data_IF_583439864526
#
_entry.id   IF_583439864526
#
_cell.length_a   1.000
_cell.length_b   1.000
_cell.length_c   1.000
_cell.angle_alpha   90.00
_cell.angle_beta   90.00
_cell.angle_gamma   90.00
#
_symmetry.space_group_name_H-M   'P 1'
#
loop_
_entity.id
_entity.type
_entity.pdbx_description
1 polymer ?
#
# COMPACT_ATOMS: atom_id res chain seq x y z
N UNK A 1 -28.29 -1.08 36.04
CA UNK A 1 -27.58 -2.15 35.05
C UNK A 1 -27.09 -1.11 34.14
N UNK A 2 -26.51 -0.56 34.12
CA UNK A 2 -24.97 0.08 33.09
C UNK A 2 -23.77 0.05 33.20
N UNK A 3 -23.62 -1.31 32.17
CA UNK A 3 -21.80 -1.59 32.19
C UNK A 3 -21.26 -0.09 31.12
N UNK A 4 -20.72 0.72 31.59
CA UNK A 4 -19.95 1.47 30.44
C UNK A 4 -17.97 1.52 30.95
N UNK A 5 -17.88 1.04 29.51
CA UNK A 5 -16.77 0.50 29.24
C UNK A 5 -15.61 1.36 29.26
N UNK A 6 -14.20 1.77 30.32
CA UNK A 6 -13.29 1.99 30.49
C UNK A 6 -13.06 3.41 29.22
N UNK A 7 -13.49 4.19 29.57
CA UNK A 7 -12.83 5.65 28.78
C UNK A 7 -11.64 5.47 29.27
N UNK A 8 -10.91 6.13 28.65
CA UNK A 8 -9.51 6.48 28.95
C UNK A 8 -8.58 6.31 29.65
N UNK A 9 -8.03 5.22 29.90
CA UNK A 9 -6.68 5.68 31.12
C UNK A 9 -5.61 6.72 30.40
N UNK A 10 -6.00 7.78 30.50
CA UNK A 10 -5.16 8.98 31.15
C UNK A 10 -4.34 8.72 31.92
N UNK A 11 -2.96 8.21 32.10
CA UNK A 11 -2.20 7.69 32.96
C UNK A 11 -2.62 8.80 34.53
N UNK A 12 -2.76 8.79 35.08
CA UNK A 12 -3.08 9.46 36.48
C UNK A 12 -1.70 10.23 37.03
N UNK A 13 -0.83 9.76 36.56
CA UNK A 13 0.91 10.11 36.94
C UNK A 13 0.97 11.68 36.67
N UNK A 14 0.04 12.09 35.44
CA UNK A 14 -0.12 13.77 35.00
C UNK A 14 -0.69 14.92 35.51
N UNK A 15 -1.77 13.96 36.66
CA UNK A 15 -2.64 15.11 37.34
C UNK A 15 -2.72 15.25 38.52
N UNK A 16 -2.80 16.16 39.77
CA UNK A 16 -3.12 16.25 40.88
C UNK A 16 -4.17 15.28 41.56
N UNK A 17 -4.26 15.35 42.54
CA UNK A 17 -5.55 14.70 43.43
C UNK A 17 -6.89 15.84 42.81
N UNK A 18 -6.77 16.66 42.44
CA UNK A 18 -8.09 17.65 42.31
C UNK A 18 -8.01 17.97 40.97
N UNK A 19 -7.36 16.73 39.98
CA UNK A 19 -7.50 16.51 38.87
C UNK A 19 -6.92 17.91 37.72
N UNK A 20 -6.04 19.30 37.91
CA UNK A 20 -4.96 19.76 38.01
C UNK A 20 -3.87 19.12 37.31
N UNK A 21 -3.84 19.26 35.94
CA UNK A 21 -2.58 18.53 35.10
C UNK A 21 -1.52 19.48 35.30
N UNK A 22 -0.43 18.25 36.25
CA UNK A 22 1.26 18.47 36.82
C UNK A 22 1.85 18.53 35.38
N UNK A 23 1.76 19.80 34.62
CA UNK A 23 2.70 20.07 33.80
C UNK A 23 4.09 20.34 34.35
N UNK A 24 5.07 19.96 33.98
CA UNK A 24 6.46 20.44 34.31
C UNK A 24 6.80 21.25 34.06
N UNK A 25 6.94 22.51 35.27
CA UNK A 25 7.76 23.61 34.99
C UNK A 25 9.04 23.83 34.62
N UNK A 26 9.02 22.77 33.37
CA UNK A 26 10.41 23.15 32.87
C UNK A 26 9.93 24.12 31.40
N UNK A 27 10.47 25.32 31.60
CA UNK A 27 10.77 26.92 30.86
C UNK A 27 11.98 26.01 29.49
N UNK A 28 10.82 25.46 28.53
CA UNK A 28 11.18 25.26 26.83
C UNK A 28 12.87 25.98 26.62
N UNK A 29 13.84 25.85 27.32
CA UNK A 29 15.12 26.87 26.87
C UNK A 29 15.34 26.59 25.47
N UNK A 30 14.64 27.58 24.81
CA UNK A 30 14.89 27.57 23.42
C UNK A 30 14.76 26.70 22.14
N UNK A 31 13.16 26.93 21.67
CA UNK A 31 12.70 26.30 20.29
C UNK A 31 14.21 26.00 19.18
N UNK A 32 14.61 27.24 18.44
CA UNK A 32 15.47 27.72 17.97
C UNK A 32 17.05 27.00 18.00
N UNK A 33 17.22 25.98 19.14
CA UNK A 33 18.20 25.74 19.39
C UNK A 33 17.87 23.93 18.92
N UNK A 34 16.79 23.73 18.65
CA UNK A 34 16.75 22.36 18.74
C UNK A 34 15.70 22.20 17.22
N UNK A 35 15.28 23.29 16.64
CA UNK A 35 14.86 23.10 15.59
C UNK A 35 15.18 22.02 14.13
N UNK A 36 14.47 21.28 14.01
CA UNK A 36 14.06 19.92 13.12
C UNK A 36 15.17 20.67 11.93
N UNK A 37 15.93 19.45 11.26
CA UNK A 37 16.72 20.17 10.10
C UNK A 37 15.93 20.31 9.23
N UNK A 38 16.43 21.10 8.20
CA UNK A 38 15.42 21.51 6.96
C UNK A 38 16.33 20.43 5.74
N UNK A 39 15.92 20.26 4.80
CA UNK A 39 16.01 19.24 3.56
C UNK A 39 17.48 20.09 2.69
N UNK A 40 17.51 21.10 2.90
CA UNK A 40 18.23 22.22 2.25
C UNK A 40 19.74 22.35 3.52
N UNK A 41 19.59 22.32 4.53
CA UNK A 41 20.65 22.61 5.04
C UNK A 41 21.54 21.03 5.39
N UNK A 42 20.56 19.96 4.98
CA UNK A 42 21.25 18.66 4.58
C UNK A 42 21.84 17.90 3.17
N UNK A 43 21.57 19.00 2.33
CA UNK A 43 21.50 18.30 1.14
C UNK A 43 23.13 18.08 0.46
N UNK A 44 23.94 18.40 1.43
CA UNK A 44 25.42 17.85 1.37
C UNK A 44 25.64 16.64 2.59
N UNK A 45 24.95 16.34 3.41
CA UNK A 45 25.31 15.21 4.32
C UNK A 45 23.87 14.24 4.11
N UNK A 46 25.02 12.72 3.64
CA UNK A 46 24.23 11.73 3.10
C UNK A 46 23.64 11.18 4.88
N UNK A 47 24.33 11.11 5.77
CA UNK A 47 24.07 10.60 6.94
C UNK A 47 22.58 11.42 7.69
N UNK A 48 22.40 12.58 7.79
CA UNK A 48 21.68 13.84 7.79
C UNK A 48 20.72 13.08 6.89
N UNK A 49 20.84 13.13 5.69
CA UNK A 49 19.60 12.76 4.73
C UNK A 49 18.60 11.72 4.89
N UNK A 50 19.37 10.89 5.48
CA UNK A 50 19.16 9.26 5.79
C UNK A 50 18.13 9.48 7.52
N UNK A 51 19.04 10.20 8.10
CA UNK A 51 18.35 10.52 9.63
C UNK A 51 16.97 10.75 9.23
N UNK A 52 16.84 11.89 8.33
CA UNK A 52 15.59 12.77 8.19
C UNK A 52 14.76 12.22 7.68
N UNK A 53 14.67 11.25 6.70
CA UNK A 53 14.02 9.93 6.10
C UNK A 53 13.54 9.25 7.06
N UNK A 54 14.35 8.54 8.24
CA UNK A 54 14.26 7.36 9.08
C UNK A 54 13.03 8.01 9.40
N UNK A 55 13.28 9.14 10.47
CA UNK A 55 12.18 9.81 11.13
C UNK A 55 10.81 10.32 10.42
N UNK A 56 10.31 9.97 9.49
CA UNK A 56 9.38 10.69 8.54
C UNK A 56 8.57 9.27 8.23
N UNK A 57 7.57 9.61 8.62
CA UNK A 57 6.33 8.56 8.75
C UNK A 57 6.07 7.81 7.38
N UNK A 58 6.00 8.77 6.29
CA UNK A 58 6.30 8.70 4.64
C UNK A 58 7.57 9.22 4.14
N UNK A 59 8.05 8.21 3.83
CA UNK A 59 9.07 8.97 3.05
C UNK A 59 8.82 9.90 1.56
N UNK A 60 9.40 10.88 2.00
CA UNK A 60 9.47 12.06 1.38
C UNK A 60 10.32 12.34 -0.07
N UNK A 61 9.36 12.57 -1.22
CA UNK A 61 10.17 12.44 -2.17
C UNK A 61 11.45 13.09 -2.42
N UNK A 62 11.01 14.18 -1.95
CA UNK A 62 12.09 15.12 -2.24
C UNK A 62 13.59 15.35 -1.41
N UNK A 63 13.52 14.07 -0.47
CA UNK A 63 15.04 13.53 0.18
C UNK A 63 15.25 12.93 -1.30
N UNK A 64 14.66 11.93 -2.32
CA UNK A 64 15.43 11.03 -3.24
C UNK A 64 16.24 11.93 -3.77
N UNK A 65 15.58 13.45 -4.70
CA UNK A 65 16.02 14.41 -5.34
C UNK A 65 17.86 14.63 -4.93
N UNK A 66 18.09 14.90 -3.66
CA UNK A 66 19.54 14.70 -2.81
C UNK A 66 19.90 13.75 -2.87
N UNK A 67 19.37 12.65 -2.54
CA UNK A 67 20.31 11.34 -1.82
C UNK A 67 20.96 10.92 -3.37
N UNK A 68 20.00 10.89 -4.53
CA UNK A 68 20.86 10.55 -6.16
C UNK A 68 21.73 11.57 -6.42
N UNK A 69 22.11 12.80 -5.59
CA UNK A 69 23.42 13.00 -5.89
C UNK A 69 25.07 12.24 -5.12
N UNK A 70 24.78 11.25 -4.39
CA UNK A 70 25.95 10.70 -3.88
C UNK A 70 26.27 9.44 -4.91
N UNK A 71 27.11 9.15 -4.16
CA UNK A 71 27.53 7.31 -4.56
C UNK A 71 26.86 6.58 -4.17
N UNK A 72 25.86 5.60 -4.78
CA UNK A 72 25.22 4.28 -4.08
C UNK A 72 25.74 3.98 -2.76
N UNK A 73 27.31 3.82 -3.30
CA UNK A 73 28.09 2.85 -2.31
C UNK A 73 28.07 3.55 -0.61
N UNK A 74 28.10 4.98 -1.06
CA UNK A 74 27.87 6.14 -0.09
C UNK A 74 26.72 6.04 1.17
N UNK A 75 25.27 5.85 0.28
CA UNK A 75 23.91 6.05 0.46
C UNK A 75 23.92 4.28 1.23
N UNK A 76 24.26 3.27 0.49
CA UNK A 76 24.51 1.62 0.88
C UNK A 76 24.97 1.96 1.90
N UNK A 77 26.37 2.10 2.17
CA UNK A 77 27.48 1.75 3.84
C UNK A 77 26.67 2.92 4.95
N UNK A 78 25.51 4.26 4.43
CA UNK A 78 25.62 4.44 6.15
C UNK A 78 23.92 3.86 6.32
N UNK A 79 23.48 3.41 5.38
CA UNK A 79 21.70 2.37 5.84
C UNK A 79 22.49 1.07 6.10
N UNK A 80 23.77 0.50 5.95
CA UNK A 80 24.19 -0.61 6.99
C UNK A 80 24.46 -0.24 8.13
N UNK A 81 25.20 0.85 8.41
CA UNK A 81 25.47 1.28 9.22
C UNK A 81 24.55 1.39 10.46
N UNK A 82 23.12 2.20 9.87
CA UNK A 82 21.53 2.29 10.99
C UNK A 82 21.29 0.90 11.12
N UNK A 83 21.23 0.20 10.30
CA UNK A 83 20.89 -1.51 10.29
C UNK A 83 21.35 -2.11 11.57
N UNK A 84 22.85 -1.68 11.30
CA UNK A 84 23.91 -2.14 12.30
C UNK A 84 23.39 -1.60 13.56
N UNK A 85 23.03 -0.68 14.04
CA UNK A 85 22.78 -0.04 15.37
C UNK A 85 21.31 -0.56 15.37
N UNK A 86 20.25 -0.42 14.34
CA UNK A 86 18.71 -0.99 14.64
C UNK A 86 18.08 -1.86 13.44
N UNK A 87 18.30 -3.31 13.86
CA UNK A 87 17.60 -3.83 12.65
C UNK A 87 16.35 -3.65 12.59
N UNK A 88 15.30 -3.26 13.26
CA UNK A 88 14.06 -2.86 12.87
C UNK A 88 13.77 -1.70 11.98
N UNK A 89 14.94 -0.97 11.18
CA UNK A 89 14.20 -0.45 10.53
C UNK A 89 14.79 -0.70 8.85
N UNK A 90 15.03 -1.49 9.33
CA UNK A 90 15.19 -2.79 7.44
C UNK A 90 13.79 -2.34 6.68
N UNK A 91 12.56 -1.94 7.37
CA UNK A 91 11.60 -1.71 6.03
C UNK A 91 12.07 -0.20 5.69
N UNK A 92 12.04 0.70 6.27
CA UNK A 92 12.84 2.22 5.92
C UNK A 92 13.77 1.94 5.20
N UNK A 93 14.87 1.26 5.68
CA UNK A 93 16.20 1.39 4.86
C UNK A 93 16.17 0.62 3.44
N UNK A 94 15.21 -0.30 3.47
CA UNK A 94 15.00 -0.94 2.14
C UNK A 94 13.95 0.32 1.25
N UNK A 95 12.89 0.64 2.00
CA UNK A 95 12.68 1.82 0.84
C UNK A 95 13.21 3.02 1.06
N UNK A 96 13.91 3.46 1.56
CA UNK A 96 15.11 4.22 0.86
C UNK A 96 16.18 3.94 -0.14
N UNK A 97 16.66 2.92 0.12
CA UNK A 97 17.04 2.39 -0.97
C UNK A 97 16.59 2.38 -2.36
N UNK A 98 15.31 2.06 -1.99
CA UNK A 98 14.56 1.75 -3.36
C UNK A 98 13.80 2.64 -4.31
N UNK A 99 13.76 4.14 -3.53
CA UNK A 99 13.50 5.05 -3.67
C UNK A 99 14.61 5.69 -4.76
N UNK A 100 16.11 5.98 -4.13
CA UNK A 100 16.61 6.81 -4.36
C UNK A 100 17.61 5.97 -5.15
N UNK A 101 17.84 4.92 -5.22
CA UNK A 101 19.11 3.86 -5.82
C UNK A 101 18.61 3.13 -7.40
N UNK A 102 17.30 2.75 -7.01
CA UNK A 102 16.71 2.15 -7.79
C UNK A 102 17.51 0.49 -8.26
N UNK A 103 17.82 0.27 -9.41
CA UNK A 103 18.05 -1.07 -10.00
C UNK A 103 20.01 -0.86 -9.41
N UNK A 104 20.62 0.10 -9.08
CA UNK A 104 22.04 0.10 -8.10
C UNK A 104 21.27 -0.14 -6.93
N UNK A 105 20.30 -0.17 -6.28
CA UNK A 105 20.31 -1.03 -4.98
C UNK A 105 20.17 -2.23 -5.36
N UNK A 106 19.93 -3.18 -6.45
CA UNK A 106 19.32 -4.92 -6.06
C UNK A 106 20.44 -5.73 -5.62
N UNK A 107 21.69 -5.34 -6.21
CA UNK A 107 22.72 -6.65 -5.18
C UNK A 107 22.36 -6.40 -3.46
N UNK A 108 22.39 -5.08 -2.61
CA UNK A 108 22.35 -5.00 -1.51
C UNK A 108 20.89 -5.38 -1.31
N UNK A 109 19.57 -5.06 -1.64
CA UNK A 109 18.30 -5.80 -1.27
C UNK A 109 18.33 -6.90 -1.11
N UNK A 110 19.02 -7.56 -2.43
CA UNK A 110 18.84 -8.86 -2.32
C UNK A 110 19.75 -9.63 -1.29
N UNK A 111 20.95 -8.92 -0.67
CA UNK A 111 21.62 -9.61 0.47
C UNK A 111 20.44 -9.33 0.91
N UNK A 112 19.73 -8.48 1.74
CA UNK A 112 19.14 -8.53 3.12
C UNK A 112 17.83 -9.38 2.99
N UNK A 113 17.09 -9.16 1.73
CA UNK A 113 16.03 -10.32 1.40
C UNK A 113 16.52 -11.55 0.72
N UNK A 114 17.80 -11.71 1.45
CA UNK A 114 18.47 -13.35 1.19
C UNK A 114 18.42 -13.91 2.68
N UNK A 115 18.33 -13.07 3.37
CA UNK A 115 18.20 -13.29 5.61
C UNK A 115 16.83 -13.37 5.46
N UNK A 116 15.63 -13.16 4.72
CA UNK A 116 14.40 -13.14 5.37
C UNK A 116 13.99 -14.61 4.90
N UNK A 117 13.54 -15.55 6.47
CA UNK A 117 13.01 -16.60 6.45
C UNK A 117 11.76 -16.82 6.76
N UNK A 118 10.81 -16.00 6.27
CA UNK A 118 9.38 -16.33 6.60
C UNK A 118 8.32 -15.70 5.43
N UNK A 119 7.43 -16.03 5.05
CA UNK A 119 6.88 -15.26 3.35
C UNK A 119 6.30 -14.01 4.03
N UNK A 120 6.35 -13.60 5.07
CA UNK A 120 5.88 -12.02 5.10
C UNK A 120 6.75 -11.50 5.44
N UNK A 121 7.85 -11.16 5.89
CA UNK A 121 9.15 -10.76 5.74
C UNK A 121 9.76 -10.75 4.15
N UNK A 122 9.84 -11.90 3.21
CA UNK A 122 10.12 -11.59 1.60
C UNK A 122 8.54 -10.55 1.62
N UNK A 123 7.44 -10.52 1.94
CA UNK A 123 6.54 -9.31 1.17
C UNK A 123 6.44 -8.37 2.41
N UNK A 124 7.21 -8.01 3.15
CA UNK A 124 8.08 -6.32 2.94
C UNK A 124 8.95 -5.68 2.40
N UNK A 125 9.20 -6.62 1.45
CA UNK A 125 10.27 -5.85 0.31
C UNK A 125 9.59 -6.13 -1.05
N UNK A 126 7.92 -6.07 -0.84
CA UNK A 126 7.03 -6.19 -1.87
C UNK A 126 7.72 -4.81 -3.16
N UNK A 127 7.69 -3.61 -1.96
CA UNK A 127 8.11 -2.32 -2.88
C UNK A 127 9.34 -2.26 -3.56
N UNK A 128 10.48 -2.68 -2.43
CA UNK A 128 11.69 -2.62 -2.95
C UNK A 128 12.21 -3.57 -4.69
N UNK A 129 11.51 -4.82 -3.58
CA UNK A 129 11.54 -5.39 -5.10
C UNK A 129 11.16 -5.33 -6.69
N UNK A 130 10.06 -4.26 -6.34
CA UNK A 130 9.42 -3.78 -8.00
C UNK A 130 10.12 -3.16 -8.40
N UNK A 131 10.99 -1.75 -7.69
CA UNK A 131 12.17 -0.72 -8.45
C UNK A 131 13.38 -1.43 -8.39
N UNK A 132 13.82 -2.34 -7.55
CA UNK A 132 15.16 -2.84 -7.54
C UNK A 132 15.45 -3.41 -8.74
N UNK A 133 14.74 -4.57 -8.72
CA UNK A 133 15.20 -6.07 -9.66
C UNK A 133 14.05 -6.01 -11.00
N UNK A 134 14.31 -6.91 -11.55
CA UNK A 134 13.58 -6.88 -13.01
C UNK A 134 12.54 -7.47 -12.93
N UNK A 135 11.03 -7.16 -13.12
CA UNK A 135 10.21 -7.32 -13.10
C UNK A 135 9.50 -9.23 -13.04
N UNK A 136 10.38 -9.91 -13.71
CA UNK A 136 9.90 -11.65 -13.61
C UNK A 136 10.45 -11.71 -12.69
N UNK A 137 11.69 -11.18 -12.05
CA UNK A 137 12.06 -11.89 -10.66
C UNK A 137 11.39 -11.06 -9.44
N UNK A 138 11.11 -10.11 -9.43
CA UNK A 138 10.29 -9.04 -8.52
C UNK A 138 8.99 -10.39 -8.46
N UNK A 139 8.42 -10.77 -9.45
CA UNK A 139 7.12 -11.52 -9.64
C UNK A 139 7.43 -12.48 -8.94
N UNK A 140 8.47 -13.36 -9.71
CA UNK A 140 8.69 -14.64 -9.04
C UNK A 140 8.97 -15.10 -7.58
N UNK A 141 9.39 -13.70 -6.41
CA UNK A 141 9.88 -13.74 -5.07
C UNK A 141 8.13 -13.62 -4.75
N UNK A 142 7.47 -12.39 -5.30
CA UNK A 142 6.05 -12.12 -4.10
C UNK A 142 5.24 -12.75 -4.36
N UNK A 143 4.85 -13.89 -5.90
CA UNK A 143 4.22 -14.19 -5.93
C UNK A 143 4.67 -15.72 -5.46
N UNK A 144 6.06 -16.36 -4.94
CA UNK A 144 6.06 -17.34 -4.32
C UNK A 144 5.60 -17.58 -3.03
N UNK A 145 6.19 -16.06 -2.14
CA UNK A 145 5.77 -15.88 -0.61
C UNK A 145 4.12 -15.71 -0.59
N UNK A 146 3.05 -15.56 -1.88
CA UNK A 146 2.03 -15.18 -1.62
C UNK A 146 1.67 -16.54 -1.34
N UNK A 147 1.65 -17.34 -2.42
CA UNK A 147 0.95 -18.96 -2.59
C UNK A 147 1.63 -19.86 -1.06
N UNK A 148 2.00 -19.38 -0.25
CA UNK A 148 2.68 -20.04 0.94
C UNK A 148 1.43 -19.56 2.22
N UNK A 149 1.43 -18.77 2.39
CA UNK A 149 0.24 -17.97 2.64
C UNK A 149 -0.56 -18.53 3.39
N UNK A 150 -1.75 -18.78 4.75
CA UNK A 150 -3.05 -19.25 4.81
C UNK A 150 -3.89 -17.97 4.57
N UNK A 151 -4.92 -18.63 4.07
CA UNK A 151 -5.65 -17.87 3.67
C UNK A 151 -6.26 -15.95 4.57
N UNK A 152 -5.91 -16.37 5.96
CA UNK A 152 -6.29 -15.00 6.92
C UNK A 152 -5.30 -14.10 6.73
N UNK A 153 -3.96 -14.65 6.54
CA UNK A 153 -2.46 -13.65 6.26
C UNK A 153 -2.48 -13.20 4.72
N UNK A 154 -3.11 -14.30 3.52
CA UNK A 154 -2.95 -13.68 2.05
C UNK A 154 -3.73 -12.48 1.89
N UNK A 155 -4.98 -12.43 2.78
CA UNK A 155 -6.17 -11.43 2.44
C UNK A 155 -5.57 -9.94 3.14
N UNK A 156 -4.63 -10.43 3.81
CA UNK A 156 -3.68 -9.30 4.44
C UNK A 156 -2.77 -8.62 3.68
N UNK A 157 -2.43 -9.81 2.79
CA UNK A 157 -0.76 -9.12 2.25
C UNK A 157 -1.44 -9.15 0.72
N UNK A 158 -2.43 -9.16 0.24
CA UNK A 158 -2.46 -9.25 -1.39
C UNK A 158 -2.44 -8.21 -2.15
N UNK A 159 -2.44 -7.16 -1.34
CA UNK A 159 -2.45 -5.47 -1.82
C UNK A 159 -0.74 -5.40 -2.30
N UNK A 160 0.27 -6.12 -1.45
CA UNK A 160 1.60 -6.26 -2.49
C UNK A 160 1.40 -7.06 -4.01
N UNK A 161 0.61 -7.30 -4.45
CA UNK A 161 0.30 -7.47 -6.16
C UNK A 161 0.02 -5.89 -6.35
N UNK A 162 -0.33 -5.03 -5.99
CA UNK A 162 0.06 -3.87 -6.97
C UNK A 162 1.16 -3.10 -7.46
N UNK A 163 2.64 -3.76 -6.39
CA UNK A 163 3.74 -3.40 -6.76
C UNK A 163 3.82 -4.26 -8.27
N UNK A 164 3.25 -5.29 -8.93
CA UNK A 164 4.34 -6.18 -10.13
C UNK A 164 3.24 -5.37 -11.33
N UNK A 165 4.37 -6.06 -12.66
CA UNK A 165 3.61 -5.27 -13.56
C UNK A 165 3.11 -6.58 -14.63
N UNK A 166 2.11 -6.44 -15.23
CA UNK A 166 1.93 -6.76 -16.71
C UNK A 166 0.28 -7.52 -16.08
N UNK A 167 -0.11 -8.86 -17.12
CA UNK A 167 -1.43 -9.43 -16.52
C UNK A 167 -0.95 -10.41 -15.74
N UNK A 168 0.40 -11.04 -14.95
CA UNK A 168 0.82 -12.61 -14.16
C UNK A 168 -0.33 -12.19 -13.46
N UNK A 169 0.26 -10.89 -12.42
CA UNK A 169 -0.95 -11.28 -11.12
C UNK A 169 -2.46 -10.94 -11.30
N UNK A 170 -2.89 -10.60 -11.78
CA UNK A 170 -4.38 -10.71 -12.51
C UNK A 170 -4.56 -12.28 -12.23
N UNK A 171 -3.30 -12.91 -13.76
CA UNK A 171 -3.64 -14.08 -14.18
C UNK A 171 -3.61 -15.22 -12.17
N UNK A 172 -2.93 -15.05 -11.66
CA UNK A 172 -2.40 -15.32 -10.78
C UNK A 172 -3.63 -15.24 -9.42
N UNK A 173 -4.61 -14.50 -9.88
CA UNK A 173 -5.63 -14.14 -8.85
C UNK A 173 -7.06 -15.35 -9.14
N UNK A 174 -6.96 -15.66 -10.66
CA UNK A 174 -7.24 -16.07 -11.47
C UNK A 174 -7.28 -17.64 -11.18
N UNK A 175 -6.47 -17.71 -10.84
CA UNK A 175 -5.32 -19.46 -10.55
C UNK A 175 -6.16 -19.47 -9.22
N UNK A 176 -5.89 -18.66 -8.35
CA UNK A 176 -5.47 -18.75 -6.88
C UNK A 176 -7.16 -18.62 -6.10
N UNK A 177 -8.22 -18.45 -7.05
CA UNK A 177 -9.27 -18.05 -6.34
C UNK A 177 -10.47 -19.60 -5.81
N UNK A 178 -9.84 -20.44 -6.17
CA UNK A 178 -10.53 -21.89 -5.48
C UNK A 178 -9.49 -21.76 -3.86
N UNK A 179 -8.49 -21.30 -3.36
CA UNK A 179 -8.33 -21.19 -2.47
C UNK A 179 -9.01 -20.07 -1.13
N UNK A 180 -9.96 -19.19 -2.44
CA UNK A 180 -10.49 -18.10 -1.42
C UNK A 180 -12.20 -18.50 -0.91
N UNK A 181 -12.28 -17.98 0.49
CA UNK A 181 -13.20 -19.09 1.01
C UNK A 181 -14.00 -17.77 1.32
N UNK A 182 -13.38 -16.48 2.01
CA UNK A 182 -13.84 -14.73 2.45
C UNK A 182 -12.88 -13.68 1.53
N UNK A 183 -14.23 -13.36 0.53
CA UNK A 183 -13.75 -12.19 -0.57
C UNK A 183 -13.67 -11.28 0.55
N UNK A 184 -12.51 -10.65 1.25
CA UNK A 184 -12.20 -9.31 1.59
C UNK A 184 -11.97 -8.04 0.83
N UNK A 185 -12.13 -6.99 0.95
CA UNK A 185 -11.49 -5.57 0.12
C UNK A 185 -10.52 -5.56 -0.62
N UNK A 186 -9.46 -5.77 0.30
CA UNK A 186 -8.31 -6.04 -0.30
C UNK A 186 -7.91 -6.53 -1.56
N UNK A 187 -8.39 -7.80 -1.82
CA UNK A 187 -8.84 -8.27 -3.43
C UNK A 187 -9.22 -7.59 -3.98
N UNK A 188 -10.39 -6.70 -4.26
CA UNK A 188 -10.79 -5.48 -5.29
C UNK A 188 -9.55 -4.69 -5.33
N UNK A 189 -9.23 -4.27 -3.81
CA UNK A 189 -8.03 -2.68 -4.19
C UNK A 189 -7.13 -3.78 -4.84
N UNK A 190 -6.38 -4.61 -4.62
CA UNK A 190 -5.33 -5.14 -5.76
C UNK A 190 -5.69 -5.38 -7.36
N UNK A 191 -6.65 -6.04 -7.52
CA UNK A 191 -7.34 -5.98 -8.84
C UNK A 191 -7.56 -4.54 -9.43
N UNK A 192 -7.83 -3.44 -8.77
CA UNK A 192 -8.51 -2.11 -8.97
C UNK A 192 -6.72 -1.24 -9.68
N UNK A 193 -6.14 -1.44 -8.54
CA UNK A 193 -4.24 -1.29 -8.78
C UNK A 193 -3.87 -1.81 -10.20
N UNK A 194 -3.49 -3.31 -10.19
CA UNK A 194 -3.46 -3.42 -11.43
C UNK A 194 -4.04 -3.58 -12.80
N UNK A 195 -4.68 -2.51 -12.64
CA UNK A 195 -5.56 -1.93 -14.42
C UNK A 195 -6.45 -2.86 -14.57
N UNK A 196 -7.37 -3.46 -14.12
CA UNK A 196 -8.68 -4.42 -14.44
C UNK A 196 -9.23 -3.99 -16.04
N UNK A 197 -9.13 -5.32 -16.72
CA UNK A 197 -10.14 -4.30 -17.99
C UNK A 197 -11.90 -4.66 -17.61
N UNK A 198 -12.64 -4.09 -18.35
CA UNK A 198 -14.14 -4.48 -18.69
C UNK A 198 -14.06 -6.00 -18.93
N UNK A 199 -13.61 -6.62 -19.97
CA UNK A 199 -13.77 -7.94 -20.38
C UNK A 199 -13.11 -9.17 -19.02
N UNK A 200 -12.30 -8.92 -18.51
CA UNK A 200 -12.06 -9.68 -17.50
C UNK A 200 -12.86 -9.24 -16.67
N UNK A 201 -13.67 -8.48 -15.92
CA UNK A 201 -14.53 -8.27 -15.17
C UNK A 201 -15.63 -8.66 -15.61
N UNK A 202 -16.31 -8.85 -16.82
CA UNK A 202 -17.24 -9.65 -17.79
C UNK A 202 -17.50 -10.66 -17.13
N UNK A 203 -16.46 -11.60 -17.33
CA UNK A 203 -15.84 -12.72 -17.44
C UNK A 203 -15.56 -13.62 -16.14
N UNK A 204 -15.41 -12.55 -15.11
CA UNK A 204 -15.10 -13.21 -13.52
C UNK A 204 -16.74 -12.99 -12.77
N UNK A 205 -17.47 -12.07 -13.60
CA UNK A 205 -19.24 -11.79 -12.90
C UNK A 205 -19.71 -13.37 -13.38
N UNK A 206 -19.48 -13.73 -14.76
CA UNK A 206 -19.51 -15.16 -15.09
C UNK A 206 -19.78 -16.29 -14.43
N UNK A 207 -18.03 -16.00 -13.97
CA UNK A 207 -17.86 -17.47 -12.94
C UNK A 207 -18.03 -17.23 -12.02
N UNK A 208 -18.62 -16.61 -11.41
CA UNK A 208 -19.12 -16.17 -10.19
C UNK A 208 -18.33 -16.22 -8.51
N UNK A 209 -18.76 -16.65 -7.51
CA UNK A 209 -18.17 -16.36 -6.61
C UNK A 209 -16.52 -16.94 -6.42
N UNK A 210 -15.57 -16.54 -6.15
CA UNK A 210 -15.30 -15.43 -5.47
C UNK A 210 -14.69 -14.30 -6.39
N UNK A 211 -14.55 -14.85 -7.68
CA UNK A 211 -14.23 -13.40 -8.76
C UNK A 211 -15.48 -13.03 -9.14
N UNK A 212 -16.30 -13.52 -8.85
CA UNK A 212 -17.44 -12.23 -9.38
C UNK A 212 -17.72 -10.50 -8.11
N UNK A 213 -17.23 -11.20 -6.70
CA UNK A 213 -17.36 -10.38 -5.86
C UNK A 213 -15.83 -9.34 -6.14
N UNK A 214 -14.53 -9.68 -6.21
CA UNK A 214 -13.65 -9.32 -6.48
C UNK A 214 -13.79 -7.94 -7.54
N UNK A 215 -14.25 -8.50 -8.79
CA UNK A 215 -14.50 -7.20 -9.71
C UNK A 215 -15.32 -6.23 -9.40
N UNK A 216 -16.64 -6.43 -8.62
CA UNK A 216 -17.58 -5.55 -8.21
C UNK A 216 -16.72 -4.82 -6.77
N UNK A 217 -15.74 -5.44 -6.54
CA UNK A 217 -14.90 -4.27 -5.54
C UNK A 217 -13.90 -3.82 -6.00
N UNK A 218 -13.70 -4.35 -7.12
CA UNK A 218 -12.28 -3.56 -8.11
C UNK A 218 -12.85 -2.37 -9.13
N UNK A 219 -14.26 -2.80 -9.25
CA UNK A 219 -15.23 -1.48 -9.61
C UNK A 219 -15.03 -0.38 -8.88
N UNK A 220 -15.69 -0.27 -7.41
CA UNK A 220 -15.85 0.05 -6.67
C UNK A 220 -14.52 0.99 -6.27
N UNK A 221 -13.58 0.42 -5.95
CA UNK A 221 -11.65 0.86 -5.76
C UNK A 221 -11.80 1.88 -6.89
N UNK A 222 -11.97 1.53 -8.08
CA UNK A 222 -11.75 2.36 -9.30
C UNK A 222 -12.70 3.46 -9.37
N UNK A 223 -13.28 3.52 -8.51
CA UNK A 223 -13.62 5.16 -8.27
C UNK A 223 -12.93 5.95 -7.14
N UNK A 224 -11.83 5.62 -6.58
CA UNK A 224 -11.10 6.39 -5.89
C UNK A 224 -11.09 7.82 -6.27
N UNK A 225 -10.73 8.65 -5.27
CA UNK A 225 -10.15 10.33 -5.44
C UNK A 225 -9.04 10.50 -4.75
N UNK A 226 -8.44 11.30 -4.52
CA UNK A 226 -7.07 11.91 -3.98
C UNK A 226 -7.93 12.27 -2.52
N UNK A 227 -8.98 12.90 -2.42
CA UNK A 227 -10.01 13.43 -1.24
C UNK A 227 -10.25 12.42 -0.65
N UNK A 228 -11.08 11.37 -1.02
CA UNK A 228 -11.47 10.49 0.08
C UNK A 228 -10.23 9.34 0.17
N UNK A 229 -10.23 9.25 1.18
CA UNK A 229 -9.98 8.15 1.70
C UNK A 229 -8.71 8.10 3.28
N UNK A 230 -8.91 6.59 3.94
CA UNK A 230 -7.93 6.08 4.98
C UNK A 230 -7.03 4.88 4.44
N UNK A 231 -7.07 4.92 2.91
CA UNK A 231 -6.63 4.21 2.47
C UNK A 231 -4.94 4.39 2.22
N UNK A 232 -4.21 3.06 1.33
CA UNK A 232 -3.12 2.75 1.21
C UNK A 232 -2.18 3.92 -0.26
N UNK A 233 -1.25 4.80 0.85
CA UNK A 233 -0.41 5.49 -0.16
C UNK A 233 -0.27 5.66 -1.42
N UNK A 234 0.05 4.43 -1.93
CA UNK A 234 0.14 4.14 -3.50
C UNK A 234 -1.04 4.55 -4.06
N UNK A 235 -2.36 4.19 -3.38
CA UNK A 235 -3.17 4.18 -4.31
C UNK A 235 -3.80 5.59 -4.38
N UNK A 236 -2.92 6.76 -3.83
CA UNK A 236 -3.04 8.31 -3.29
C UNK A 236 -1.98 8.79 -4.79
N UNK A 237 -1.26 7.65 -5.10
CA UNK A 237 -0.34 8.48 -6.31
C UNK A 237 -0.44 7.57 -7.21
N UNK A 238 -1.37 6.46 -7.12
CA UNK A 238 -1.62 6.02 -8.20
C UNK A 238 -3.09 5.46 -8.34
N UNK A 239 -3.69 6.57 -8.50
CA UNK A 239 -5.60 6.79 -8.97
C UNK A 239 -6.38 5.27 -9.80
N UNK A 240 -6.56 4.62 -9.40
CA UNK A 240 -6.88 3.32 -9.89
C UNK A 240 -8.04 3.80 -10.95
N UNK A 241 -8.68 2.68 -12.57
CA UNK A 241 -9.23 3.14 -12.79
C UNK A 241 -9.54 2.16 -14.27
N UNK A 242 -10.97 1.98 -14.44
CA UNK A 242 -11.13 0.53 -15.88
C UNK A 242 -10.41 0.90 -16.79
N UNK A 243 -9.87 -0.34 -16.99
CA UNK A 243 -9.25 0.01 -18.48
C UNK A 243 -10.08 -0.66 -19.88
N UNK A 244 -10.13 -0.31 -20.62
CA UNK A 244 -10.76 -0.69 -22.21
C UNK A 244 -12.26 -0.94 -21.74
N UNK A 245 -12.88 -0.02 -21.50
CA UNK A 245 -14.64 0.33 -20.80
C UNK A 245 -15.13 -0.09 -22.40
N UNK A 246 -16.23 -0.23 -22.33
CA UNK A 246 -17.54 -0.17 -23.13
C UNK A 246 -18.51 0.84 -23.18
N UNK A 247 -19.56 0.91 -23.56
CA UNK A 247 -20.43 1.96 -23.34
C UNK A 247 -20.94 1.32 -21.95
N UNK A 248 -21.46 2.55 -20.82
CA UNK A 248 -21.91 2.25 -19.62
C UNK A 248 -23.11 1.79 -19.52
N UNK A 249 -24.46 2.13 -20.54
CA UNK A 249 -25.48 1.08 -20.66
C UNK A 249 -25.33 -0.24 -20.81
N UNK A 250 -23.93 -0.57 -21.59
CA UNK A 250 -24.21 -2.35 -21.91
C UNK A 250 -23.09 -2.92 -20.79
N UNK A 251 -22.65 -1.95 -19.96
CA UNK A 251 -22.00 -2.79 -18.61
C UNK A 251 -23.07 -2.51 -17.59
N UNK A 252 -24.07 -1.70 -17.26
CA UNK A 252 -24.95 -1.30 -16.59
C UNK A 252 -26.02 -2.88 -16.78
N UNK A 253 -25.92 -3.34 -18.10
CA UNK A 253 -27.39 -4.38 -18.42
C UNK A 253 -26.22 -5.54 -17.53
N UNK A 254 -24.71 -6.08 -17.76
CA UNK A 254 -24.49 -6.98 -17.81
C UNK A 254 -24.74 -6.32 -16.07
N UNK A 255 -23.64 -5.70 -15.21
CA UNK A 255 -24.07 -5.85 -13.65
C UNK A 255 -25.62 -6.21 -13.28
N UNK A 256 -26.78 -5.61 -14.02
CA UNK A 256 -27.75 -5.57 -13.45
C UNK A 256 -28.06 -7.25 -13.54
N UNK A 257 -28.01 -7.95 -14.48
CA UNK A 257 -28.22 -9.33 -14.88
C UNK A 257 -27.26 -9.88 -13.80
N UNK A 258 -25.88 -9.91 -13.60
CA UNK A 258 -25.19 -10.46 -12.33
C UNK A 258 -25.96 -10.05 -11.47
N UNK A 259 -26.74 -8.93 -10.78
CA UNK A 259 -27.45 -8.47 -9.34
C UNK A 259 -28.54 -9.40 -9.35
N UNK A 260 -29.41 -9.43 -10.43
CA UNK A 260 -30.49 -10.58 -10.47
C UNK A 260 -30.55 -11.84 -10.10
N UNK A 261 -28.80 -12.36 -10.65
CA UNK A 261 -28.45 -14.09 -9.80
C UNK A 261 -28.14 -13.53 -8.46
N UNK A 262 -27.21 -13.00 -8.08
CA UNK A 262 -26.70 -12.98 -6.93
C UNK A 262 -27.01 -11.80 -6.35
N UNK A 263 -28.81 -11.59 -5.38
CA UNK A 263 -29.25 -10.75 -4.71
C UNK A 263 -28.66 -10.22 -3.58
N UNK A 264 -27.67 -10.60 -3.40
CA UNK A 264 -27.34 -10.40 -1.70
C UNK A 264 -26.64 -8.59 -1.71
N UNK A 265 -27.34 -8.17 -0.26
CA UNK A 265 -27.11 -7.12 0.45
C UNK A 265 -25.48 -6.22 -0.46
N UNK A 266 -24.79 -6.69 -0.18
CA UNK A 266 -22.75 -6.45 -0.44
C UNK A 266 -23.49 -6.43 -2.48
N UNK A 267 -23.53 -7.02 -3.26
CA UNK A 267 -23.59 -6.76 -4.30
C UNK A 267 -25.05 -5.79 -5.27
N UNK A 268 -25.69 -5.59 -4.24
CA UNK A 268 -26.85 -4.00 -4.54
C UNK A 268 -25.90 -3.24 -4.13
N UNK A 269 -25.71 -2.98 -2.90
CA UNK A 269 -25.05 -1.74 -2.44
C UNK A 269 -23.78 -1.89 -3.99
N UNK A 270 -22.95 -2.54 -4.30
CA UNK A 270 -21.76 -2.40 -5.08
C UNK A 270 -22.28 -1.42 -6.05
N UNK A 271 -23.25 -2.48 -6.65
CA UNK A 271 -24.15 -2.06 -8.25
C UNK A 271 -24.54 -0.66 -8.09
N UNK A 272 -25.56 0.05 -6.89
CA UNK A 272 -25.66 0.81 -6.60
C UNK A 272 -24.24 2.43 -6.77
N UNK A 273 -23.59 2.12 -5.91
CA UNK A 273 -22.53 2.81 -5.91
C UNK A 273 -21.71 2.40 -7.36
N UNK A 274 -21.43 1.57 -7.98
CA UNK A 274 -20.83 1.78 -9.39
C UNK A 274 -21.49 2.61 -9.97
N UNK A 275 -22.89 2.46 -10.40
CA UNK A 275 -24.13 3.75 -11.06
C UNK A 275 -23.62 4.54 -11.10
N UNK A 276 -23.73 5.16 -9.27
CA UNK A 276 -23.77 6.73 -8.95
C UNK A 276 -22.29 7.38 -9.21
N UNK A 277 -21.33 6.32 -9.52
CA UNK A 277 -19.68 6.92 -10.04
C UNK A 277 -18.81 6.58 -11.00
N UNK A 278 -20.03 6.18 -12.21
CA UNK A 278 -19.30 6.10 -13.58
C UNK A 278 -17.87 6.75 -14.06
N UNK A 279 -18.44 8.10 -14.06
CA UNK A 279 -17.64 9.15 -14.12
C UNK A 279 -16.09 9.05 -13.87
N UNK A 280 -15.98 8.57 -12.21
CA UNK A 280 -14.87 8.58 -11.38
C UNK A 280 -14.08 7.23 -11.84
N UNK A 281 -14.84 6.00 -12.11
CA UNK A 281 -14.70 4.95 -12.33
C UNK A 281 -13.93 4.52 -13.95
N UNK A 282 -14.41 5.82 -14.78
CA UNK A 282 -13.99 5.56 -16.24
C UNK A 282 -12.86 6.52 -16.79
N UNK A 283 -12.65 7.42 -15.11
CA UNK A 283 -11.55 9.06 -15.14
C UNK A 283 -11.51 9.43 -17.01
N UNK A 284 -12.54 9.87 -17.45
CA UNK A 284 -12.94 10.33 -18.33
C UNK A 284 -12.54 11.57 -18.31
N UNK A 285 -10.94 11.93 -18.51
CA UNK A 285 -10.70 13.65 -18.57
C UNK A 285 -11.86 14.53 -19.28
N UNK A 286 -12.48 15.45 -18.50
CA UNK A 286 -12.95 16.21 -19.01
C UNK A 286 -12.28 17.50 -20.25
N UNK A 287 -11.99 17.12 -21.31
CA UNK A 287 -10.99 17.55 -22.02
C UNK A 287 -10.53 18.98 -22.22
#
# INVERSE_FOLDING_TARGET
MARHGHEYDLHDDFYDDDGIACAAEEVVQHEELFAFPTLVSLSSQVDGLIDYALVKWWYPPAVTAYLVAFAPSQVLHVLDEKLALNPYLLPKCVEIAAESLGDQAYAWVKYQLDLAEEPEQVLAFAYALSRCFPAAEANAYILSALNTLSEKTLAEYVTCLCYLEGATPLDWLETHCSSITHVVGNYGVAAAALGITWERIDRWLQAGRPLSLIALDALVNCSTTSETQNTSLWLREHLPHLHAPIAVEEMDEVLQEYVSRDSVPRTKNALRFIQEHWQQILKTEQG
#
